data_IF_792598431684
#
_entry.id   IF_792598431684
#
_cell.length_a   1.000
_cell.length_b   1.000
_cell.length_c   1.000
_cell.angle_alpha   90.00
_cell.angle_beta   90.00
_cell.angle_gamma   90.00
#
_symmetry.space_group_name_H-M   'P 1'
#
loop_
_entity.id
_entity.type
_entity.pdbx_description
1 polymer ?
#
# COMPACT_ATOMS: atom_id res chain seq x y z
N UNK A 1 -17.58 -6.66 -13.59
CA UNK A 1 -17.13 -7.41 -12.28
C UNK A 1 -17.56 -6.55 -11.06
N UNK A 2 -18.53 -6.69 -10.14
CA UNK A 2 -18.49 -6.09 -9.13
C UNK A 2 -16.87 -5.49 -8.64
N UNK A 3 -16.39 -4.38 -8.61
CA UNK A 3 -15.17 -4.82 -7.56
C UNK A 3 -15.80 -5.09 -6.08
N UNK A 4 -14.34 -5.67 -5.85
CA UNK A 4 -14.96 -6.56 -4.27
C UNK A 4 -14.24 -5.38 -3.17
N UNK A 5 -15.38 -5.38 -1.88
CA UNK A 5 -14.97 -4.89 -0.78
C UNK A 5 -14.01 -4.81 -0.72
N UNK A 6 -13.13 -3.34 -0.22
CA UNK A 6 -12.35 -3.22 0.22
C UNK A 6 -11.23 -4.14 1.20
N UNK A 7 -12.35 -4.64 1.75
CA UNK A 7 -11.26 -5.85 2.58
C UNK A 7 -10.88 -7.15 1.52
N UNK A 8 -12.13 -7.63 0.13
CA UNK A 8 -11.63 -8.40 -0.37
C UNK A 8 -10.41 -7.80 -1.03
N UNK A 9 -9.80 -6.63 -1.39
CA UNK A 9 -8.75 -6.59 -2.05
C UNK A 9 -7.85 -6.32 -1.14
N UNK A 10 -7.99 -5.96 0.90
CA UNK A 10 -6.69 -5.86 1.10
C UNK A 10 -6.43 -7.80 1.28
N UNK A 11 -7.16 -8.76 1.11
CA UNK A 11 -7.07 -10.40 1.65
C UNK A 11 -5.86 -10.74 0.60
N UNK A 12 -6.28 -10.07 -0.71
CA UNK A 12 -5.28 -10.44 -1.79
C UNK A 12 -4.04 -9.84 -1.93
N UNK A 13 -3.62 -9.24 -1.28
CA UNK A 13 -1.99 -8.47 -0.86
C UNK A 13 -1.66 -9.34 0.56
N UNK A 14 -2.04 -10.01 1.09
CA UNK A 14 -1.93 -10.49 2.34
C UNK A 14 -0.91 -11.48 1.88
N UNK A 15 -1.04 -12.62 0.44
CA UNK A 15 0.55 -13.14 0.15
C UNK A 15 1.71 -11.98 0.10
N UNK A 16 1.71 -11.33 -0.40
CA UNK A 16 2.90 -10.23 -1.19
C UNK A 16 3.45 -9.74 -0.16
N UNK A 17 2.61 -8.82 0.97
CA UNK A 17 2.79 -8.05 1.82
C UNK A 17 3.94 -8.51 3.06
N UNK A 18 4.62 -8.33 3.61
CA UNK A 18 5.53 -8.27 4.49
C UNK A 18 4.71 -8.73 6.10
N UNK A 19 5.26 -9.59 6.87
CA UNK A 19 4.18 -9.90 8.07
C UNK A 19 4.22 -8.47 9.07
N UNK A 20 4.86 -7.82 9.33
CA UNK A 20 5.10 -6.56 9.59
C UNK A 20 3.86 -5.61 8.71
N UNK A 21 4.07 -5.12 7.94
CA UNK A 21 3.27 -4.83 7.11
C UNK A 21 1.91 -5.29 7.60
N UNK A 22 1.76 -6.54 7.25
CA UNK A 22 0.30 -6.55 7.02
C UNK A 22 0.12 -6.56 8.68
N UNK A 23 0.80 -6.60 9.75
CA UNK A 23 0.21 -6.84 11.00
C UNK A 23 -0.51 -5.55 11.27
N UNK A 24 -0.10 -4.21 10.45
CA UNK A 24 0.11 -2.75 10.73
C UNK A 24 -1.69 -2.67 10.06
N UNK A 25 -1.69 -3.44 8.99
CA UNK A 25 -2.58 -3.05 8.38
C UNK A 25 -4.17 -3.99 8.52
N UNK A 26 -3.62 -5.13 9.31
CA UNK A 26 -4.86 -5.77 10.06
C UNK A 26 -5.18 -4.86 11.07
N UNK A 27 -4.33 -4.49 11.52
CA UNK A 27 -4.55 -3.63 12.94
C UNK A 27 -5.52 -2.10 13.15
N UNK A 28 -5.17 -1.74 11.67
CA UNK A 28 -5.85 -0.42 11.45
C UNK A 28 -7.20 -0.73 10.77
N UNK A 29 -7.49 -1.68 10.37
CA UNK A 29 -8.31 -2.65 9.60
C UNK A 29 -9.68 -2.54 10.23
N UNK A 30 -8.99 -3.55 11.72
CA UNK A 30 -9.71 -4.17 12.71
C UNK A 30 -10.23 -3.33 13.78
N UNK A 31 -9.53 -2.19 13.82
CA UNK A 31 -9.99 -1.10 14.72
C UNK A 31 -11.06 0.13 13.86
N UNK A 32 -11.75 -0.56 12.80
CA UNK A 32 -12.91 0.49 11.81
C UNK A 32 -12.28 1.95 11.08
N UNK A 33 -11.20 1.95 10.96
CA UNK A 33 -10.64 2.66 10.23
C UNK A 33 -10.22 2.44 9.01
N UNK A 34 -10.44 1.62 8.77
CA UNK A 34 -10.58 0.80 6.89
C UNK A 34 -11.37 -0.36 7.28
N UNK A 35 -12.32 0.14 6.31
CA UNK A 35 -13.99 -0.68 5.92
C UNK A 35 -15.34 -1.02 6.69
N UNK A 36 -14.72 -1.03 8.08
CA UNK A 36 -15.82 -1.83 8.82
C UNK A 36 -16.54 -0.65 9.07
N UNK A 37 -16.50 0.64 8.91
CA UNK A 37 -17.29 1.84 9.36
C UNK A 37 -18.07 1.97 7.76
N UNK A 38 -17.98 1.20 6.27
CA UNK A 38 -18.32 1.60 5.23
C UNK A 38 -19.23 0.62 4.87
N UNK A 39 -19.39 -0.68 5.81
CA UNK A 39 -20.57 -1.93 6.14
C UNK A 39 -21.62 -0.93 6.35
N UNK A 40 -22.05 0.07 7.14
CA UNK A 40 -23.16 0.05 7.73
C UNK A 40 -24.17 1.63 6.66
N UNK A 41 -25.40 0.71 6.75
CA UNK A 41 -26.52 1.18 6.25
C UNK A 41 -26.15 2.79 6.55
N UNK A 42 -26.03 3.82 5.67
CA UNK A 42 -26.52 5.47 6.02
C UNK A 42 -25.11 6.08 5.95
N UNK A 43 -25.09 6.77 4.88
CA UNK A 43 -23.44 7.71 4.80
C UNK A 43 -23.65 8.59 6.29
N UNK A 44 -23.72 7.94 7.14
CA UNK A 44 -23.80 9.02 8.79
C UNK A 44 -22.09 9.43 8.79
N UNK A 45 -22.14 11.04 8.80
CA UNK A 45 -20.76 11.44 8.95
C UNK A 45 -20.33 11.30 10.57
N UNK A 46 -19.61 10.10 10.67
CA UNK A 46 -19.77 9.80 12.29
C UNK A 46 -18.19 10.64 12.41
N UNK A 47 -18.37 10.82 13.87
CA UNK A 47 -16.96 11.56 14.42
C UNK A 47 -15.79 10.81 14.75
N UNK A 48 -14.44 11.15 14.13
CA UNK A 48 -13.37 10.43 14.21
C UNK A 48 -12.44 11.28 15.19
N UNK A 49 -12.23 9.83 15.83
CA UNK A 49 -10.75 10.57 16.74
C UNK A 49 -9.75 10.89 16.14
N UNK A 50 -9.14 12.17 16.33
CA UNK A 50 -7.88 12.86 15.50
C UNK A 50 -6.93 11.62 15.51
N UNK A 51 -6.63 11.03 16.29
CA UNK A 51 -5.32 9.94 16.47
C UNK A 51 -5.54 8.87 16.20
N UNK A 52 -7.16 8.64 15.56
CA UNK A 52 -7.44 7.33 14.63
C UNK A 52 -6.52 8.13 12.97
N UNK A 53 -7.07 9.23 12.82
CA UNK A 53 -7.03 10.01 11.45
C UNK A 53 -5.46 10.00 11.07
N UNK A 54 -4.79 10.41 12.09
CA UNK A 54 -3.05 10.26 12.17
C UNK A 54 -2.86 8.72 11.75
N UNK A 55 -3.25 7.66 12.94
CA UNK A 55 -2.86 6.57 12.12
C UNK A 55 -2.75 5.72 11.14
N UNK A 56 -3.90 6.53 10.39
CA UNK A 56 -3.93 5.78 8.97
C UNK A 56 -3.52 6.45 8.00
N UNK A 57 -3.57 7.57 8.06
CA UNK A 57 -2.50 8.69 7.52
C UNK A 57 -0.81 8.42 7.79
N UNK A 58 -0.05 7.73 8.79
CA UNK A 58 0.84 7.70 9.08
C UNK A 58 1.34 6.14 8.19
N UNK A 59 0.36 5.00 8.38
CA UNK A 59 0.12 4.29 7.88
C UNK A 59 0.48 4.13 6.01
N UNK A 60 -0.76 5.09 5.71
CA UNK A 60 -0.40 5.10 3.95
C UNK A 60 0.78 5.85 3.55
N UNK A 61 1.12 6.70 4.22
CA UNK A 61 2.57 7.28 3.93
C UNK A 61 3.29 6.20 4.20
N UNK A 62 3.72 5.51 5.06
CA UNK A 62 4.39 4.51 5.10
C UNK A 62 4.32 3.42 3.90
N UNK A 63 2.92 2.52 3.49
CA UNK A 63 3.26 2.28 2.41
C UNK A 63 3.28 2.97 1.26
N UNK A 64 3.34 4.05 1.02
CA UNK A 64 4.28 4.79 -0.32
C UNK A 64 5.77 5.16 -0.57
N UNK A 65 6.06 5.24 0.93
CA UNK A 65 7.39 5.20 1.01
C UNK A 65 7.96 3.97 0.59
N UNK A 66 7.35 2.73 1.48
CA UNK A 66 7.93 1.41 1.11
C UNK A 66 8.00 0.82 -0.49
N UNK A 67 6.98 1.19 -0.58
CA UNK A 67 6.32 -0.09 -2.17
C UNK A 67 6.42 1.14 -3.21
N UNK A 68 6.51 2.15 -3.35
CA UNK A 68 6.47 3.05 -4.48
C UNK A 68 7.48 3.82 -4.33
N UNK A 69 8.46 4.42 -3.33
CA UNK A 69 9.42 5.66 -3.41
C UNK A 69 10.65 4.72 -3.11
N UNK A 70 10.92 4.06 -2.01
CA UNK A 70 12.00 3.07 -1.98
C UNK A 70 12.37 2.01 -3.20
N UNK A 71 11.45 1.63 -3.88
CA UNK A 71 11.38 0.57 -4.83
C UNK A 71 11.93 1.70 -6.07
N UNK A 72 11.44 2.51 -6.40
CA UNK A 72 11.55 3.54 -7.59
C UNK A 72 13.58 3.83 -7.04
N UNK A 73 13.78 4.14 -6.05
CA UNK A 73 15.33 4.78 -5.84
C UNK A 73 16.28 3.26 -6.44
N UNK A 74 15.30 2.49 -5.44
CA UNK A 74 16.53 1.24 -5.42
C UNK A 74 16.50 1.08 -7.24
N UNK A 75 16.07 0.82 -8.09
CA UNK A 75 15.43 0.18 -9.11
C UNK A 75 16.70 1.42 -9.93
N UNK A 76 16.51 2.58 -9.92
CA UNK A 76 17.75 3.27 -10.33
C UNK A 76 18.58 3.32 -9.95
N UNK A 77 19.34 3.20 -8.68
CA UNK A 77 20.55 3.03 -7.96
C UNK A 77 21.13 1.67 -8.88
N UNK A 78 20.09 0.34 -8.95
CA UNK A 78 20.60 -0.90 -10.09
C UNK A 78 21.06 -0.46 -11.32
N UNK A 79 19.85 0.52 -11.88
CA UNK A 79 20.12 0.92 -13.39
C UNK A 79 21.32 1.23 -13.09
N UNK A 80 21.79 2.28 -12.28
CA UNK A 80 23.49 2.97 -12.35
C UNK A 80 24.31 2.29 -12.30
N UNK A 81 24.60 1.35 -11.43
CA UNK A 81 25.33 0.00 -11.20
C UNK A 81 25.17 -0.96 -12.82
N UNK A 82 24.51 -1.14 -13.42
CA UNK A 82 24.16 -1.50 -14.86
C UNK A 82 25.27 -0.70 -15.45
N UNK A 83 24.24 -0.19 -15.45
CA UNK A 83 24.83 1.14 -16.36
C UNK A 83 26.55 1.05 -16.52
N UNK A 84 27.40 1.44 -15.43
CA UNK A 84 28.23 1.39 -15.44
C UNK A 84 29.51 0.39 -15.49
N UNK A 85 28.99 -1.26 -15.05
CA UNK A 85 29.55 -1.95 -15.39
C UNK A 85 29.21 -2.66 -16.71
N UNK A 86 28.64 -1.49 -17.92
CA UNK A 86 28.66 -2.30 -19.43
C UNK A 86 27.61 -3.49 -19.51
N UNK A 87 26.49 -3.59 -18.91
CA UNK A 87 25.70 -4.57 -18.60
C UNK A 87 24.13 -3.90 -18.83
N UNK A 88 24.19 -2.77 -20.01
CA UNK A 88 23.11 -2.31 -20.82
C UNK A 88 22.00 -3.01 -21.40
N UNK A 89 21.20 -4.24 -21.34
CA UNK A 89 20.34 -4.63 -22.21
C UNK A 89 19.31 -3.71 -21.91
N UNK A 90 19.00 -3.57 -23.55
CA UNK A 90 17.62 -2.69 -23.69
C UNK A 90 16.64 -3.46 -22.60
N UNK A 91 16.25 -3.19 -22.11
CA UNK A 91 14.86 -3.53 -21.38
C UNK A 91 13.80 -2.06 -21.84
N UNK A 92 13.40 -3.05 -23.08
CA UNK A 92 12.55 -2.01 -23.84
C UNK A 92 11.63 -1.59 -22.66
N UNK A 93 10.82 -0.77 -22.59
CA UNK A 93 9.07 -0.23 -21.64
C UNK A 93 8.41 -1.46 -22.40
N UNK A 94 8.04 -2.20 -21.62
CA UNK A 94 6.96 -2.83 -21.39
C UNK A 94 5.94 -2.83 -20.39
N UNK A 95 5.25 -1.28 -20.41
CA UNK A 95 4.48 -0.86 -19.82
C UNK A 95 3.05 -0.72 -21.11
N UNK A 96 2.46 -1.91 -21.24
CA UNK A 96 1.11 -1.67 -21.48
C UNK A 96 0.26 -2.24 -20.86
#
# INVERSE_FOLDING_TARGET
MQPGSLNDELRQIKGTADPLTWEAIESVRRSGMIGARMEAEGAEVQDIDPGEAELLIGLIETLVQDWYIAREERRKRLQNIRRITGEETAEKEADE
#
